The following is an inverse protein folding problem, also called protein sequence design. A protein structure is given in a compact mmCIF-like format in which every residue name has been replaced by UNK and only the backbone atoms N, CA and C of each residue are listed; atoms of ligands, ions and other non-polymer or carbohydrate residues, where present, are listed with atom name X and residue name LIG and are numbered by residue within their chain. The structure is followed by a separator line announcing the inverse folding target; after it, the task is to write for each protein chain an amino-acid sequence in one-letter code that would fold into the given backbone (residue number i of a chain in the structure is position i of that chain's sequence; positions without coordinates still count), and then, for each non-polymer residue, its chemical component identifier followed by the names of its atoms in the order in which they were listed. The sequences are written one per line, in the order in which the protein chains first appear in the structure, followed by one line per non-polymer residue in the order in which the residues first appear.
data_IF_277553618460
#
_entry.id   IF_277553618460
#
_cell.length_a   1.000
_cell.length_b   1.000
_cell.length_c   1.000
_cell.angle_alpha   90.00
_cell.angle_beta   90.00
_cell.angle_gamma   90.00
#
_symmetry.space_group_name_H-M   'P 1'
#
loop_
_entity.id
_entity.type
_entity.pdbx_description
1 polymer ?
#
# COMPACT_ATOMS: atom_id res chain seq x y z
N UNK A 1 -27.12 -12.13 -20.60
CA UNK A 1 -26.54 -13.66 -19.87
C UNK A 1 -25.37 -13.25 -18.75
N UNK A 2 -25.83 -13.49 -17.24
CA UNK A 2 -24.75 -13.00 -16.19
C UNK A 2 -23.39 -13.60 -16.15
N UNK A 3 -22.29 -12.52 -16.20
CA UNK A 3 -21.02 -12.93 -16.05
C UNK A 3 -20.97 -13.80 -14.77
N UNK A 4 -20.02 -15.06 -14.47
CA UNK A 4 -19.82 -15.40 -13.58
C UNK A 4 -18.56 -16.37 -13.29
N UNK A 5 -17.76 -15.99 -12.61
CA UNK A 5 -16.41 -16.90 -12.34
C UNK A 5 -16.69 -18.15 -11.60
N UNK A 6 -15.74 -19.07 -11.45
CA UNK A 6 -15.68 -20.47 -10.71
C UNK A 6 -14.99 -19.39 -9.39
N UNK A 7 -15.08 -20.69 -8.37
CA UNK A 7 -14.90 -20.06 -7.09
C UNK A 7 -13.13 -20.11 -7.00
N UNK A 8 -12.47 -21.12 -7.66
CA UNK A 8 -10.87 -21.11 -7.92
C UNK A 8 -10.34 -19.75 -8.88
N UNK A 9 -10.73 -19.05 -9.70
CA UNK A 9 -10.85 -18.18 -10.56
C UNK A 9 -10.36 -16.96 -10.14
N UNK A 10 -9.23 -16.31 -9.80
CA UNK A 10 -8.89 -14.92 -9.32
C UNK A 10 -8.98 -13.88 -9.75
N UNK A 11 -9.93 -14.00 -10.71
CA UNK A 11 -9.81 -12.96 -11.93
C UNK A 11 -9.97 -11.71 -11.51
N UNK A 12 -10.32 -10.97 -10.89
CA UNK A 12 -10.97 -9.65 -10.03
C UNK A 12 -9.13 -9.29 -9.36
N UNK A 13 -8.87 -10.32 -8.23
CA UNK A 13 -7.46 -9.93 -7.96
C UNK A 13 -6.36 -9.97 -8.79
N UNK A 14 -6.70 -10.82 -9.96
CA UNK A 14 -5.34 -10.84 -11.14
C UNK A 14 -5.31 -9.30 -11.76
N UNK A 15 -6.63 -8.81 -11.96
CA UNK A 15 -6.66 -7.41 -12.67
C UNK A 15 -6.26 -6.44 -11.63
N UNK A 16 -7.21 -6.45 -10.66
CA UNK A 16 -6.35 -5.75 -9.24
C UNK A 16 -4.39 -5.61 -9.25
N UNK A 17 -3.73 -7.00 -9.11
CA UNK A 17 -2.44 -6.97 -9.26
C UNK A 17 -1.81 -6.45 -10.53
N UNK A 18 -2.25 -6.59 -11.78
CA UNK A 18 -1.88 -6.39 -12.82
C UNK A 18 -2.42 -4.48 -13.26
N UNK A 19 -3.22 -4.16 -12.65
CA UNK A 19 -3.05 -2.64 -12.65
C UNK A 19 -2.04 -2.14 -11.64
N UNK A 20 -2.00 -2.75 -10.12
CA UNK A 20 -1.08 -2.02 -9.30
C UNK A 20 0.24 -2.35 -10.30
N UNK A 21 0.63 -3.23 -10.38
CA UNK A 21 1.69 -3.32 -11.53
C UNK A 21 2.16 -2.23 -12.27
N UNK A 22 1.64 -1.59 -13.06
CA UNK A 22 0.85 -0.36 -13.99
C UNK A 22 1.33 1.12 -13.23
N UNK A 23 0.77 1.13 -12.49
CA UNK A 23 0.60 2.31 -11.22
C UNK A 23 2.30 2.83 -11.11
N UNK A 24 3.22 1.60 -10.58
CA UNK A 24 4.19 2.25 -9.86
C UNK A 24 5.28 1.88 -10.54
N UNK A 25 6.28 2.51 -11.39
CA UNK A 25 6.99 3.54 -10.38
C UNK A 25 6.09 5.11 -11.14
N UNK A 26 5.62 4.88 -12.31
CA UNK A 26 5.22 5.82 -13.40
C UNK A 26 4.17 6.85 -13.32
N UNK A 27 2.88 6.43 -13.00
CA UNK A 27 1.33 6.36 -13.40
C UNK A 27 0.28 6.34 -11.74
N UNK A 28 1.91 6.76 -11.11
CA UNK A 28 0.81 6.41 -9.24
C UNK A 28 -0.88 7.20 -8.72
N UNK A 29 -1.09 8.21 -9.89
CA UNK A 29 -1.97 8.60 -9.92
C UNK A 29 -3.52 8.29 -10.98
N UNK A 30 -3.38 7.14 -11.36
CA UNK A 30 -4.07 6.40 -12.69
C UNK A 30 -3.29 6.23 -13.63
N UNK A 31 -3.74 5.13 -13.85
CA UNK A 31 -3.36 4.80 -15.54
C UNK A 31 -4.53 5.08 -17.00
N UNK A 32 -4.17 5.73 -17.83
CA UNK A 32 -4.87 5.82 -19.03
C UNK A 32 -5.62 5.14 -19.22
N UNK A 33 -7.40 5.46 -19.57
CA UNK A 33 -7.82 4.89 -19.56
C UNK A 33 -8.24 3.74 -20.24
N UNK A 34 -7.61 3.74 -21.53
CA UNK A 34 -7.68 2.87 -22.51
C UNK A 34 -6.63 1.79 -22.60
N UNK A 35 -5.55 1.78 -21.66
CA UNK A 35 -4.96 1.25 -21.82
C UNK A 35 -5.50 0.55 -20.00
N UNK A 36 -6.53 1.16 -18.76
CA UNK A 36 -6.44 0.12 -17.82
C UNK A 36 -7.59 -0.63 -18.43
N UNK A 37 -8.64 -0.36 -19.44
CA UNK A 37 -9.15 -0.92 -20.37
C UNK A 37 -8.73 -2.50 -20.53
N UNK A 38 -7.45 -2.40 -21.55
CA UNK A 38 -6.84 -3.37 -22.20
C UNK A 38 -6.77 -4.48 -21.12
N UNK A 39 -5.33 -3.56 -19.91
CA UNK A 39 -4.96 -4.58 -18.94
C UNK A 39 -6.02 -5.10 -17.83
N UNK A 40 -7.19 -4.90 -17.78
CA UNK A 40 -8.07 -5.23 -17.05
C UNK A 40 -8.83 -6.58 -17.51
N UNK A 41 -9.71 -5.86 -18.61
CA UNK A 41 -9.93 -7.11 -19.50
C UNK A 41 -9.00 -8.02 -20.46
N UNK A 42 -7.80 -7.94 -20.04
CA UNK A 42 -6.37 -8.50 -20.56
C UNK A 42 -6.72 -10.17 -20.13
N UNK A 43 -7.14 -10.17 -18.42
CA UNK A 43 -6.99 -11.02 -17.63
C UNK A 43 -8.70 -11.66 -16.98
N UNK A 44 -9.33 -11.13 -17.56
CA UNK A 44 -10.36 -11.99 -18.19
C UNK A 44 -11.01 -13.46 -19.10
N UNK A 45 -11.16 -14.30 -17.87
CA UNK A 45 -11.18 -15.69 -19.03
C UNK A 45 -12.51 -15.88 -19.50
N UNK A 46 -13.28 -14.68 -19.29
CA UNK A 46 -14.59 -15.11 -20.25
C UNK A 46 -15.17 -13.68 -20.75
N UNK A 47 -14.62 -12.83 -21.80
CA UNK A 47 -14.44 -11.36 -22.54
C UNK A 47 -15.77 -11.56 -23.11
N UNK A 48 -15.77 -12.88 -23.50
CA UNK A 48 -17.12 -12.87 -24.35
C UNK A 48 -18.20 -12.77 -23.98
N UNK A 49 -18.65 -12.57 -22.96
CA UNK A 49 -19.89 -13.32 -22.03
C UNK A 49 -20.28 -12.28 -21.07
N UNK A 50 -21.22 -11.78 -21.38
CA UNK A 50 -21.93 -10.35 -20.40
C UNK A 50 -21.16 -9.21 -20.44
N UNK A 51 -21.11 -8.11 -18.92
CA UNK A 51 -20.72 -7.18 -19.21
C UNK A 51 -19.12 -7.69 -18.84
N UNK A 52 -18.03 -6.46 -19.55
CA UNK A 52 -16.67 -6.41 -19.43
C UNK A 52 -15.91 -6.26 -17.79
N UNK A 53 -15.34 -7.05 -17.52
CA UNK A 53 -14.56 -6.91 -16.45
C UNK A 53 -14.20 -5.69 -15.81
N UNK A 54 -13.80 -4.70 -16.67
CA UNK A 54 -13.68 -3.64 -16.39
C UNK A 54 -14.96 -2.96 -16.14
N UNK A 55 -16.21 -2.87 -17.12
CA UNK A 55 -17.21 -2.16 -16.34
C UNK A 55 -18.14 -2.88 -14.95
N UNK A 56 -17.83 -4.20 -14.94
CA UNK A 56 -18.50 -4.79 -13.31
C UNK A 56 -17.01 -4.38 -12.29
N UNK A 57 -16.02 -4.47 -12.37
CA UNK A 57 -14.94 -3.75 -11.32
C UNK A 57 -15.22 -2.19 -11.07
N UNK A 58 -15.77 -1.44 -12.57
CA UNK A 58 -16.56 0.02 -12.02
C UNK A 58 -17.56 0.42 -11.55
N UNK A 59 -18.35 -0.50 -11.74
CA UNK A 59 -19.71 -0.73 -10.85
C UNK A 59 -19.76 -1.42 -9.77
N UNK A 60 -19.12 -1.86 -9.11
CA UNK A 60 -18.88 -2.14 -8.07
C UNK A 60 -17.56 -1.70 -7.28
N UNK A 61 -17.11 -0.22 -7.49
CA UNK A 61 -16.92 0.40 -7.14
C UNK A 61 -15.35 -0.02 -6.49
N UNK A 62 -14.60 -0.91 -7.45
CA UNK A 62 -12.99 -1.27 -7.46
C UNK A 62 -12.40 0.01 -7.64
N UNK A 63 -12.65 0.38 -8.85
CA UNK A 63 -11.86 1.39 -9.67
C UNK A 63 -12.90 2.76 -9.87
N UNK A 64 -12.05 3.83 -9.84
CA UNK A 64 -12.36 4.59 -10.41
C UNK A 64 -12.46 5.33 -11.80
N UNK A 65 -13.03 5.91 -12.63
CA UNK A 65 -12.58 7.23 -13.31
C UNK A 65 -12.19 8.40 -13.07
N UNK A 66 -11.00 8.92 -13.63
CA UNK A 66 -10.89 10.57 -12.86
C UNK A 66 -10.14 11.21 -14.39
N UNK A 67 -9.70 12.50 -14.00
CA UNK A 67 -9.34 13.26 -15.08
C UNK A 67 -7.78 13.93 -14.35
N UNK A 68 -6.76 13.13 -14.82
CA UNK A 68 -5.73 13.63 -14.85
C UNK A 68 -5.21 15.21 -15.86
N UNK A 69 -4.05 15.96 -15.35
CA UNK A 69 -4.17 17.15 -16.08
C UNK A 69 -2.42 17.05 -16.03
N UNK A 70 -1.84 17.40 -17.14
CA UNK A 70 -0.33 17.48 -17.27
C UNK A 70 -0.21 18.69 -16.80
N UNK A 71 0.67 19.16 -16.18
CA UNK A 71 0.58 20.47 -15.93
C UNK A 71 1.85 21.07 -16.16
N UNK A 72 2.94 19.75 -16.56
CA UNK A 72 4.58 19.93 -17.02
C UNK A 72 4.40 20.72 -18.31
N UNK A 73 3.40 20.98 -19.21
CA UNK A 73 3.68 21.69 -20.44
C UNK A 73 2.91 22.48 -19.96
N UNK A 74 3.14 23.88 -20.07
CA UNK A 74 2.75 25.09 -19.95
C UNK A 74 1.46 25.62 -20.78
N UNK A 75 1.02 24.55 -21.56
CA UNK A 75 0.11 24.91 -22.68
C UNK A 75 -1.05 23.81 -22.83
N UNK A 76 -0.70 23.07 -22.18
CA UNK A 76 -1.44 21.79 -21.96
C UNK A 76 -2.73 21.46 -21.19
N UNK A 77 -3.96 22.24 -21.24
CA UNK A 77 -5.01 22.02 -20.41
C UNK A 77 -5.47 20.95 -21.06
N UNK A 78 -5.09 19.60 -21.43
CA UNK A 78 -5.59 19.02 -22.18
C UNK A 78 -5.89 17.52 -20.70
N UNK A 79 -7.12 17.48 -20.74
CA UNK A 79 -7.58 16.16 -19.90
C UNK A 79 -7.55 14.66 -20.70
N UNK A 80 -6.63 14.10 -19.34
CA UNK A 80 -6.65 12.76 -19.68
C UNK A 80 -7.28 11.88 -18.93
N UNK A 81 -7.98 11.39 -19.49
CA UNK A 81 -8.82 10.40 -19.06
C UNK A 81 -8.08 9.11 -17.89
N UNK A 82 -7.97 9.02 -16.89
CA UNK A 82 -7.18 7.78 -16.21
C UNK A 82 -7.95 7.05 -15.46
N UNK A 83 -7.76 6.07 -15.41
CA UNK A 83 -8.12 4.71 -14.73
C UNK A 83 -7.41 4.90 -13.04
N UNK A 84 -7.82 4.87 -11.78
CA UNK A 84 -7.75 4.45 -10.67
C UNK A 84 -7.96 3.50 -9.58
N UNK A 85 -7.41 3.27 -8.86
CA UNK A 85 -8.51 2.57 -7.72
C UNK A 85 -8.95 3.67 -6.78
N UNK A 86 -10.65 3.10 -6.45
CA UNK A 86 -11.49 4.04 -6.04
C UNK A 86 -10.64 4.07 -4.56
N UNK A 87 -10.17 3.22 -3.35
CA UNK A 87 -9.81 3.37 -2.32
C UNK A 87 -7.74 3.20 -2.60
N UNK A 88 -7.58 4.28 -2.28
CA UNK A 88 -6.05 4.58 -2.42
C UNK A 88 -5.12 3.44 -1.06
N UNK A 89 -5.64 3.26 0.36
CA UNK A 89 -5.03 2.54 0.80
C UNK A 89 -5.15 1.01 0.22
N UNK A 90 -5.80 0.46 -0.45
CA UNK A 90 -6.16 -0.84 -1.20
C UNK A 90 -4.87 -0.86 -2.28
N UNK A 91 -4.48 0.30 -3.38
CA UNK A 91 -3.46 0.61 -4.45
C UNK A 91 -2.24 0.38 -3.76
N UNK A 92 -2.08 1.23 -2.43
CA UNK A 92 -0.70 1.29 -1.76
C UNK A 92 -0.23 -0.01 -1.84
N UNK A 93 -1.46 -0.69 -0.87
CA UNK A 93 -0.92 -2.40 -0.24
C UNK A 93 -0.53 -3.35 -1.54
N UNK A 94 -1.49 -2.94 -2.30
CA UNK A 94 -1.01 -4.19 -3.47
C UNK A 94 0.22 -3.49 -4.23
N UNK A 95 0.60 -2.44 -4.56
CA UNK A 95 1.98 -1.71 -4.92
C UNK A 95 2.98 -2.24 -3.98
N UNK A 96 2.42 -2.42 -2.54
CA UNK A 96 3.62 -2.38 -1.55
C UNK A 96 3.67 -4.22 -1.81
N UNK A 97 2.61 -5.19 -2.26
CA UNK A 97 2.58 -6.60 -2.25
C UNK A 97 3.75 -6.36 -3.45
N UNK A 98 3.48 -5.85 -4.43
CA UNK A 98 4.25 -6.33 -5.92
C UNK A 98 5.55 -5.83 -5.82
N UNK A 99 5.96 -5.07 -5.24
CA UNK A 99 7.52 -4.20 -4.73
C UNK A 99 8.28 -5.74 -4.26
N UNK A 100 6.97 -5.99 -3.25
CA UNK A 100 8.33 -7.02 -1.99
C UNK A 100 7.77 -8.39 -2.39
N UNK A 101 6.99 -8.94 -3.14
CA UNK A 101 6.26 -10.14 -3.94
C UNK A 101 7.82 -11.08 -3.59
N UNK A 102 8.89 -10.97 -4.45
CA UNK A 102 9.99 -11.71 -4.51
C UNK A 102 10.95 -11.50 -3.35
N UNK A 103 10.91 -10.07 -2.21
CA UNK A 103 11.83 -9.97 -1.68
C UNK A 103 11.48 -11.75 -0.62
N UNK A 104 13.37 -12.55 -0.53
CA UNK A 104 13.46 -13.28 0.71
C UNK A 104 13.95 -12.51 2.14
N UNK A 105 14.07 -13.68 3.50
CA UNK A 105 15.04 -12.72 4.48
C UNK A 105 16.34 -12.46 3.69
N UNK A 106 17.09 -13.32 3.58
CA UNK A 106 18.11 -12.98 2.55
C UNK A 106 18.97 -12.51 2.05
N UNK A 107 17.56 -11.60 0.88
CA UNK A 107 17.80 -10.50 -0.47
C UNK A 107 16.98 -9.22 0.66
N UNK A 108 16.94 -9.43 1.37
CA UNK A 108 16.68 -7.99 2.14
C UNK A 108 17.02 -6.29 2.29
N UNK A 109 18.99 -6.83 2.26
CA UNK A 109 19.77 -5.96 1.62
C UNK A 109 19.91 -5.50 0.51
N UNK A 110 20.10 -6.47 -0.40
CA UNK A 110 20.12 -6.48 -1.85
C UNK A 110 18.46 -5.23 -2.56
N UNK A 111 17.54 -5.51 -1.75
CA UNK A 111 15.98 -5.02 -2.14
C UNK A 111 16.10 -3.62 -1.25
N UNK A 112 17.00 -3.49 -0.42
CA UNK A 112 16.92 -1.85 -0.35
C UNK A 112 17.73 -1.24 -0.67
N UNK A 113 18.72 -1.60 -1.68
CA UNK A 113 20.36 -1.10 -2.52
C UNK A 113 19.23 -1.34 -3.68
N UNK A 114 17.86 -1.84 -4.25
CA UNK A 114 17.61 -1.80 -5.55
C UNK A 114 17.08 -0.37 -6.00
N UNK A 115 17.00 -0.53 -7.68
CA UNK A 115 16.70 0.80 -8.36
C UNK A 115 14.72 1.32 -7.79
N UNK A 116 14.06 0.27 -7.55
CA UNK A 116 12.94 0.14 -7.09
C UNK A 116 12.70 0.96 -6.01
N UNK A 117 13.74 0.41 -4.57
CA UNK A 117 13.63 0.83 -3.68
C UNK A 117 14.18 2.32 -3.29
N UNK A 118 14.87 3.00 -4.34
CA UNK A 118 15.37 3.95 -4.28
C UNK A 118 14.78 5.44 -4.94
N UNK A 119 13.40 4.67 -5.65
CA UNK A 119 12.46 5.33 -6.18
C UNK A 119 11.73 5.90 -5.49
N UNK A 120 11.40 4.82 -4.47
CA UNK A 120 10.38 5.37 -3.51
C UNK A 120 11.63 6.44 -1.85
N UNK A 121 12.15 5.64 -1.82
CA UNK A 121 13.02 6.72 -0.99
C UNK A 121 13.86 7.87 -1.89
N UNK A 122 13.41 8.61 -2.71
CA UNK A 122 13.89 9.95 -3.31
C UNK A 122 13.46 11.34 -2.74
N UNK A 123 13.24 12.16 -3.17
CA UNK A 123 13.50 13.65 -2.52
C UNK A 123 12.11 13.81 -2.31
N UNK A 124 11.39 13.10 -3.38
CA UNK A 124 9.63 13.31 -3.42
C UNK A 124 9.03 11.68 -2.93
N UNK A 125 9.51 11.38 -1.38
CA UNK A 125 9.14 10.02 -0.99
C UNK A 125 7.74 10.48 -0.12
N UNK A 126 7.19 11.38 -0.49
CA UNK A 126 5.70 12.11 0.42
C UNK A 126 4.47 11.42 -0.57
N UNK A 127 5.29 11.38 -1.87
CA UNK A 127 4.22 11.00 -2.38
C UNK A 127 3.90 9.30 -2.72
N UNK A 128 4.70 8.79 -2.18
CA UNK A 128 5.18 7.06 -1.74
C UNK A 128 4.63 7.23 -0.74
N UNK A 129 4.56 7.82 0.50
CA UNK A 129 4.06 7.47 1.80
C UNK A 129 2.84 6.57 2.30
N UNK A 130 2.22 6.25 1.34
CA UNK A 130 1.34 5.26 1.79
C UNK A 130 1.84 3.74 1.31
N UNK A 131 2.47 3.58 0.23
CA UNK A 131 3.16 2.31 0.09
C UNK A 131 4.08 2.29 0.57
N UNK A 132 5.35 3.11 1.20
CA UNK A 132 5.58 2.69 1.95
C UNK A 132 5.87 2.12 3.16
N UNK A 133 4.18 3.20 3.53
CA UNK A 133 3.53 2.03 5.17
C UNK A 133 3.12 1.21 4.93
N UNK A 134 2.66 0.54 3.81
CA UNK A 134 2.26 -0.76 3.38
C UNK A 134 3.34 -1.36 3.48
N UNK A 135 4.40 -1.23 2.96
CA UNK A 135 5.85 -1.94 2.72
C UNK A 135 6.39 -2.16 3.96
N UNK A 136 6.12 -1.11 5.13
CA UNK A 136 6.26 -1.73 6.49
C UNK A 136 5.63 -2.49 7.35
N UNK A 137 4.11 -2.61 7.13
CA UNK A 137 3.28 -3.79 7.21
C UNK A 137 3.68 -4.71 6.99
N UNK A 138 3.99 -4.93 5.54
CA UNK A 138 4.42 -6.28 5.10
C UNK A 138 6.06 -6.82 5.74
N UNK A 139 6.89 -6.05 5.85
CA UNK A 139 7.98 -6.03 6.64
C UNK A 139 8.04 -7.20 8.11
N UNK A 140 7.14 -6.22 8.73
CA UNK A 140 6.58 -6.75 10.10
C UNK A 140 6.03 -8.16 10.12
N UNK A 141 5.33 -7.84 9.29
CA UNK A 141 4.08 -9.40 8.77
C UNK A 141 4.93 -10.55 8.80
N UNK A 142 5.70 -10.82 7.11
CA UNK A 142 6.53 -11.92 6.63
C UNK A 142 8.06 -12.01 7.23
N UNK A 143 8.44 -10.94 7.49
CA UNK A 143 10.15 -11.02 7.77
C UNK A 143 9.51 -10.71 9.67
N UNK A 144 9.50 -10.17 10.65
CA UNK A 144 9.41 -9.86 12.08
C UNK A 144 10.29 -8.92 11.88
N UNK A 145 10.73 -7.90 10.97
CA UNK A 145 11.46 -6.97 10.79
C UNK A 145 10.93 -5.58 11.07
N UNK A 146 11.03 -4.51 11.30
CA UNK A 146 11.30 -3.32 11.53
C UNK A 146 11.80 -2.45 10.67
N UNK A 147 10.90 -2.01 9.16
CA UNK A 147 11.31 -1.55 7.85
C UNK A 147 12.14 -0.45 8.53
N UNK A 148 11.64 0.57 8.80
CA UNK A 148 12.38 1.98 9.61
C UNK A 148 13.47 1.80 9.48
N UNK A 149 14.22 0.73 10.26
CA UNK A 149 15.66 0.73 10.62
C UNK A 149 15.99 0.59 9.16
N UNK A 150 15.68 0.51 8.23
CA UNK A 150 16.44 -0.03 7.06
C UNK A 150 16.49 1.27 5.77
N UNK A 151 15.63 2.59 6.09
CA UNK A 151 15.65 3.85 5.36
C UNK A 151 16.91 4.65 5.57
N UNK A 152 16.92 5.00 4.12
CA UNK A 152 18.19 6.25 4.59
C UNK A 152 17.67 7.81 5.59
N UNK A 153 18.93 7.92 6.39
CA UNK A 153 19.02 8.93 7.19
C UNK A 153 18.34 10.19 6.26
N UNK A 154 18.37 10.76 5.05
CA UNK A 154 17.86 11.41 4.84
C UNK A 154 16.27 11.86 4.35
N UNK A 155 15.79 10.37 5.15
CA UNK A 155 14.08 10.58 4.85
C UNK A 155 13.64 10.23 6.51
N UNK A 156 14.51 9.91 7.43
CA UNK A 156 14.22 9.48 8.64
C UNK A 156 13.84 11.13 9.85
N UNK A 157 12.78 11.21 9.80
CA UNK A 157 12.58 12.65 10.55
C UNK A 157 11.03 11.91 11.35
N UNK A 158 10.39 12.79 12.39
CA UNK A 158 9.09 12.47 13.20
C UNK A 158 8.40 12.42 12.43
N UNK A 159 7.93 13.05 11.24
CA UNK A 159 6.89 12.65 10.47
C UNK A 159 6.63 11.64 9.63
N UNK A 160 7.68 11.16 9.18
CA UNK A 160 7.94 9.99 8.64
C UNK A 160 7.89 8.90 9.58
N UNK A 161 8.79 8.85 10.95
CA UNK A 161 8.79 7.78 11.55
C UNK A 161 6.95 7.80 12.44
N UNK A 162 6.34 8.76 12.30
CA UNK A 162 4.64 8.66 12.57
C UNK A 162 4.32 7.95 11.46
N UNK A 163 3.80 8.57 9.74
CA UNK A 163 3.13 8.10 8.88
C UNK A 163 3.37 6.64 8.57
N UNK A 164 4.90 6.48 8.47
CA UNK A 164 5.28 5.06 8.40
C UNK A 164 5.31 3.92 9.07
N UNK A 165 5.42 4.12 10.63
CA UNK A 165 5.58 3.25 11.50
C UNK A 165 4.15 3.33 12.77
N UNK A 166 4.07 4.70 13.28
CA UNK A 166 3.12 4.60 14.20
C UNK A 166 1.79 4.44 13.79
N UNK A 167 1.35 4.93 12.83
CA UNK A 167 -0.17 4.86 11.98
C UNK A 167 -0.27 3.39 11.73
N UNK A 168 0.81 2.77 11.85
CA UNK A 168 0.27 1.58 10.88
C UNK A 168 0.60 0.05 11.88
N UNK A 169 0.98 0.82 13.19
CA UNK A 169 1.17 -0.38 14.30
C UNK A 169 -0.78 -0.52 14.58
N UNK A 170 -1.76 -0.58 14.14
CA UNK A 170 -3.07 -0.29 14.47
C UNK A 170 -3.45 -1.62 13.03
N UNK A 171 -2.68 -1.77 12.18
CA UNK A 171 -3.17 -2.43 10.79
C UNK A 171 -2.94 -3.69 10.80
N UNK A 172 -1.34 -3.88 11.63
CA UNK A 172 -0.53 -5.30 12.00
C UNK A 172 -1.11 -6.37 12.25
N UNK A 173 -1.34 -7.85 11.79
CA UNK A 173 -1.22 -8.44 13.01
C UNK A 173 -1.08 -8.84 13.99
N UNK A 174 -1.21 -9.10 15.16
CA UNK A 174 -0.70 -9.56 16.39
C UNK A 174 0.82 -10.20 16.68
N UNK A 175 0.68 -11.39 15.39
CA UNK A 175 1.76 -12.40 15.46
C UNK A 175 3.10 -11.25 14.85
N UNK A 176 3.05 -10.30 14.50
CA UNK A 176 3.85 -9.66 13.79
C UNK A 176 5.11 -8.46 14.88
N UNK A 177 4.12 -8.31 15.67
CA UNK A 177 4.70 -7.80 16.98
C UNK A 177 5.82 -7.87 17.40
N UNK A 178 7.20 -7.58 17.47
CA UNK A 178 8.23 -8.06 18.45
C UNK A 178 8.96 -7.40 19.46
N UNK A 179 9.93 -7.71 20.05
CA UNK A 179 10.43 -6.62 20.91
C UNK A 179 11.43 -5.67 20.52
N UNK A 180 11.77 -5.56 19.19
CA UNK A 180 12.11 -4.67 18.53
C UNK A 180 10.91 -3.41 18.14
N UNK A 181 9.81 -4.02 17.52
CA UNK A 181 8.43 -3.27 17.74
C UNK A 181 8.31 -2.26 19.11
N UNK A 182 8.35 -2.93 20.07
CA UNK A 182 8.05 -2.62 21.91
C UNK A 182 9.22 -1.44 22.07
N UNK A 183 10.15 -1.78 21.72
CA UNK A 183 11.24 -0.52 21.74
C UNK A 183 11.36 0.81 20.74
N UNK A 184 10.65 0.90 19.90
CA UNK A 184 10.15 1.94 18.63
C UNK A 184 8.88 2.51 19.22
N UNK A 185 7.92 1.36 20.06
CA UNK A 185 6.81 2.01 20.46
C UNK A 185 6.93 2.80 21.46
N UNK A 186 7.69 2.63 22.44
CA UNK A 186 8.30 3.75 23.37
C UNK A 186 9.04 4.71 23.01
N UNK A 187 9.58 4.91 22.28
CA UNK A 187 10.38 5.83 21.53
C UNK A 187 9.46 6.92 20.76
N UNK A 188 8.17 6.26 21.08
CA UNK A 188 7.04 7.75 20.44
C UNK A 188 6.73 8.73 21.39
N UNK A 189 7.13 9.91 20.80
CA UNK A 189 7.61 11.16 21.35
C UNK A 189 6.18 11.48 22.12
N UNK A 190 6.27 11.80 23.18
CA UNK A 190 4.75 12.23 24.46
C UNK A 190 4.54 13.94 23.62
N UNK A 191 3.38 14.08 22.85
CA UNK A 191 2.91 15.51 22.76
C UNK A 191 2.17 15.69 23.95
N UNK A 192 2.08 16.75 24.24
CA UNK A 192 1.60 17.85 25.54
C UNK A 192 -0.06 17.62 25.31
N UNK A 193 -0.61 16.89 24.64
CA UNK A 193 -2.10 17.13 24.04
C UNK A 193 -2.88 16.11 23.93
N UNK A 194 -1.76 14.58 23.24
CA UNK A 194 -2.46 13.77 22.26
C UNK A 194 -1.44 12.53 22.89
N UNK A 195 -1.79 11.75 23.66
CA UNK A 195 -0.79 10.85 23.90
C UNK A 195 -0.94 9.32 22.83
N UNK A 196 -0.50 9.90 21.27
CA UNK A 196 -0.31 8.48 20.44
C UNK A 196 -0.90 7.18 20.97
N UNK A 197 0.16 6.46 22.19
CA UNK A 197 0.73 5.85 22.33
C UNK A 197 -1.10 5.13 22.95
N UNK A 198 -1.66 5.65 24.05
CA UNK A 198 -2.81 5.60 24.73
C UNK A 198 -3.82 5.00 23.28
N UNK A 199 -3.98 5.78 22.43
CA UNK A 199 -4.47 5.59 20.98
C UNK A 199 -4.28 4.38 20.56
N UNK A 200 -3.33 3.53 20.42
CA UNK A 200 -2.74 2.33 19.77
C UNK A 200 -3.33 1.48 20.78
N UNK A 201 -2.76 1.42 21.70
CA UNK A 201 -2.95 0.33 23.16
C UNK A 201 -4.49 0.06 23.45
N UNK A 202 -5.60 1.60 23.17
CA UNK A 202 -7.25 1.03 23.23
C UNK A 202 -7.70 0.86 21.94
N UNK A 203 -6.95 0.85 20.57
CA UNK A 203 -7.28 0.02 19.54
C UNK A 203 -7.23 -0.98 19.26
N UNK A 204 -6.16 -1.82 19.92
CA UNK A 204 -5.23 -2.91 20.20
C UNK A 204 -5.79 -3.80 21.22
N UNK A 205 -6.37 -3.67 22.07
CA UNK A 205 -6.30 -3.98 23.34
C UNK A 205 -7.63 -4.75 23.66
N UNK A 206 -7.96 -5.15 22.38
CA UNK A 206 -9.44 -6.10 22.15
C UNK A 206 -8.88 -7.49 21.52
N UNK A 207 -7.68 -7.14 20.65
CA UNK A 207 -6.87 -8.54 20.53
C UNK A 207 -6.09 -9.20 21.54
N UNK A 208 -6.63 -10.78 21.26
CA UNK A 208 -6.47 -11.78 22.43
C UNK A 208 -4.36 -11.78 22.11
N UNK A 209 -3.85 -12.29 23.24
CA UNK A 209 -2.33 -12.58 23.29
C UNK A 209 -1.25 -11.32 22.01
N UNK A 210 -2.31 -10.02 21.69
CA UNK A 210 -1.54 -8.68 21.21
C UNK A 210 -0.75 -8.56 22.72
N UNK A 211 0.95 -8.27 22.16
CA UNK A 211 2.22 -7.73 22.68
C UNK A 211 1.79 -6.15 23.44
N UNK A 212 0.69 -5.66 22.90
CA UNK A 212 0.39 -4.25 23.34
C UNK A 212 -0.91 -4.02 23.91
N UNK A 213 -1.52 -5.24 24.51
CA UNK A 213 -2.65 -5.41 24.86
C UNK A 213 -3.15 -4.52 26.60
N UNK A 214 -4.44 -4.80 27.16
CA UNK A 214 -4.77 -4.16 28.54
C UNK A 214 -3.33 -4.61 28.95
N UNK A 215 -2.56 -5.36 29.40
CA UNK A 215 -1.94 -5.89 30.21
C UNK A 215 -0.45 -4.92 30.21
N UNK A 216 0.13 -4.24 29.12
CA UNK A 216 0.96 -3.20 28.95
C UNK A 216 0.34 -2.06 30.06
N UNK A 217 -0.73 -1.80 30.55
CA UNK A 217 -0.84 -0.59 31.12
C UNK A 217 -1.20 -0.91 32.25
N UNK A 218 -0.31 -2.14 33.37
CA UNK A 218 -0.47 -2.51 34.27
C UNK A 218 1.21 -2.00 34.78
#
# INVERSE_FOLDING_TARGET
MVKKYRNFETVVKNALLALAERLFPNEIFGVNAIEAIEIINGVDSRRNIGESLYDLMLHEGLISEDIFYDYKSKNSTEAIPVVRFTYERLSDYLIAQKITEKVEENSIKSFIQSDEFKILTTRNYYKYLGILSAINIIFAEKFKLEFIEYLPEKIDNEYFFSEVFVKTLVNRSASSFTDRTLKLFNDIPKICYEDTRIDILLALSTEPNHMLNSFFIE
#
